data_IF_219688512292
#
_entry.id   IF_219688512292
#
_cell.length_a   1.000
_cell.length_b   1.000
_cell.length_c   1.000
_cell.angle_alpha   90.00
_cell.angle_beta   90.00
_cell.angle_gamma   90.00
#
_symmetry.space_group_name_H-M   'P 1'
#
loop_
_entity.id
_entity.type
_entity.pdbx_description
1 polymer ?
#
# COMPACT_ATOMS: atom_id res chain seq x y z
N UNK A 1 1.70 7.43 -27.88
CA UNK A 1 1.70 6.25 -27.18
C UNK A 1 3.14 5.25 -26.89
N UNK A 2 4.75 6.58 -27.07
CA UNK A 2 5.39 5.52 -26.94
C UNK A 2 5.90 6.23 -25.31
N UNK A 3 5.38 7.34 -24.91
CA UNK A 3 6.08 7.96 -23.84
C UNK A 3 6.00 7.23 -22.28
N UNK A 4 5.13 5.97 -22.46
CA UNK A 4 4.68 5.56 -21.27
C UNK A 4 5.82 4.51 -20.65
N UNK A 5 6.83 4.20 -21.88
CA UNK A 5 7.75 2.75 -21.77
C UNK A 5 9.02 3.74 -21.44
N UNK A 6 9.34 5.35 -21.05
CA UNK A 6 10.17 5.33 -20.82
C UNK A 6 10.43 6.26 -19.25
N UNK A 7 9.42 6.57 -18.69
CA UNK A 7 9.11 6.96 -16.98
C UNK A 7 9.00 5.41 -16.35
N UNK A 8 9.19 4.50 -17.01
CA UNK A 8 9.33 2.75 -15.93
C UNK A 8 11.11 2.68 -15.80
N UNK A 9 11.62 3.49 -16.56
CA UNK A 9 13.63 3.55 -16.43
C UNK A 9 13.61 4.17 -15.80
N UNK A 10 13.48 5.73 -14.78
CA UNK A 10 14.02 6.49 -13.89
C UNK A 10 13.49 5.85 -12.54
N UNK A 11 12.01 5.27 -12.58
CA UNK A 11 11.73 4.96 -11.42
C UNK A 11 12.46 4.12 -10.49
N UNK A 12 12.98 2.82 -11.16
CA UNK A 12 13.97 1.79 -10.38
C UNK A 12 15.17 2.17 -10.18
N UNK A 13 16.07 3.16 -10.83
CA UNK A 13 17.15 3.28 -10.98
C UNK A 13 17.91 4.68 -10.83
N UNK A 14 18.28 4.62 -9.83
CA UNK A 14 18.96 5.34 -8.78
C UNK A 14 20.38 4.56 -9.21
N UNK A 15 21.04 4.53 -10.41
CA UNK A 15 22.04 3.88 -10.58
C UNK A 15 22.57 3.87 -12.09
N UNK A 16 23.68 3.21 -12.43
CA UNK A 16 24.49 3.02 -13.69
C UNK A 16 23.66 2.29 -14.77
N UNK A 17 23.13 1.77 -16.07
CA UNK A 17 22.40 0.79 -16.96
C UNK A 17 23.18 -0.56 -16.81
N UNK A 18 21.59 -1.16 -16.68
CA UNK A 18 21.85 -2.71 -16.40
C UNK A 18 21.19 -2.91 -18.45
N UNK A 19 21.32 -3.99 -18.19
CA UNK A 19 21.48 -4.58 -19.43
C UNK A 19 19.90 -4.79 -20.06
N UNK A 20 18.86 -5.19 -19.28
CA UNK A 20 17.58 -4.27 -19.25
C UNK A 20 16.79 -3.53 -19.93
N UNK A 21 17.93 -2.30 -19.44
CA UNK A 21 18.26 -0.53 -20.41
C UNK A 21 18.97 -0.76 -21.20
N UNK A 22 19.57 -1.33 -21.74
CA UNK A 22 20.50 -1.58 -23.15
C UNK A 22 19.28 -2.58 -24.03
N UNK A 23 18.96 -3.36 -23.40
CA UNK A 23 17.72 -4.26 -24.59
C UNK A 23 16.64 -3.12 -24.84
N UNK A 24 16.41 -2.62 -24.53
CA UNK A 24 15.15 -1.72 -24.37
C UNK A 24 15.61 -0.42 -25.45
N UNK A 25 16.76 0.18 -25.19
CA UNK A 25 17.36 1.18 -25.80
C UNK A 25 17.61 0.91 -27.33
N UNK A 26 18.22 -0.26 -27.35
CA UNK A 26 18.65 -0.72 -28.61
C UNK A 26 17.54 -1.43 -29.01
N UNK A 27 16.95 -1.96 -28.72
CA UNK A 27 15.39 -2.17 -29.66
C UNK A 27 15.25 -1.00 -30.12
N UNK A 28 14.76 -0.63 -29.68
CA UNK A 28 14.10 0.82 -30.04
C UNK A 28 15.06 1.69 -30.91
N UNK A 29 16.35 1.52 -30.82
CA UNK A 29 16.63 2.50 -32.12
C UNK A 29 17.23 1.30 -33.37
N UNK A 30 17.35 0.56 -33.44
CA UNK A 30 16.94 -0.79 -34.12
C UNK A 30 15.85 0.03 -34.95
N UNK A 31 15.01 0.41 -34.51
CA UNK A 31 13.42 0.28 -34.97
C UNK A 31 13.98 1.62 -35.56
N UNK A 32 13.90 3.06 -35.08
CA UNK A 32 14.15 3.93 -35.13
C UNK A 32 15.33 4.48 -36.75
N UNK A 33 16.04 3.32 -36.59
CA UNK A 33 17.23 3.29 -37.55
C UNK A 33 16.83 2.90 -38.94
N UNK A 34 15.86 1.74 -38.69
CA UNK A 34 15.19 1.19 -39.90
C UNK A 34 14.19 2.04 -40.44
N UNK A 35 13.49 2.34 -39.92
CA UNK A 35 12.54 3.60 -40.40
C UNK A 35 12.83 5.08 -41.06
N UNK A 36 14.48 5.41 -40.37
CA UNK A 36 14.98 6.05 -41.09
C UNK A 36 15.38 5.85 -42.69
N UNK A 37 15.90 4.54 -42.72
CA UNK A 37 16.28 4.04 -43.76
C UNK A 37 15.36 3.87 -44.89
N UNK A 38 14.01 4.27 -44.26
CA UNK A 38 13.06 3.62 -45.25
C UNK A 38 12.53 4.97 -45.87
N UNK A 39 13.07 6.14 -45.41
CA UNK A 39 12.97 7.48 -45.89
C UNK A 39 12.23 7.98 -44.83
N UNK A 40 11.68 7.89 -43.67
CA UNK A 40 11.27 8.30 -42.88
C UNK A 40 11.34 9.02 -41.86
N UNK A 41 11.44 10.61 -41.01
CA UNK A 41 11.91 10.91 -40.39
C UNK A 41 11.16 10.31 -38.63
N UNK A 42 12.29 9.46 -38.43
CA UNK A 42 11.91 8.98 -37.00
C UNK A 42 13.14 9.32 -35.92
N UNK A 43 13.00 10.45 -35.77
CA UNK A 43 13.80 11.12 -34.72
C UNK A 43 13.31 10.60 -33.32
N UNK A 44 13.87 10.48 -31.99
CA UNK A 44 14.07 9.82 -30.93
C UNK A 44 14.54 11.16 -30.29
N UNK A 45 13.54 11.36 -29.21
CA UNK A 45 13.79 12.39 -28.15
C UNK A 45 14.08 11.53 -27.25
N UNK A 46 15.71 11.20 -25.96
CA UNK A 46 15.11 10.70 -25.15
C UNK A 46 14.59 11.23 -23.99
N UNK A 47 14.24 10.66 -22.93
CA UNK A 47 13.23 11.22 -22.23
C UNK A 47 13.36 10.39 -20.26
N UNK A 48 13.39 11.56 -19.82
CA UNK A 48 13.53 10.59 -18.28
C UNK A 48 12.41 11.36 -17.54
N UNK A 49 12.21 10.49 -16.41
CA UNK A 49 10.75 10.60 -15.27
C UNK A 49 12.19 11.05 -14.01
N UNK A 50 11.90 12.39 -13.36
CA UNK A 50 12.95 12.52 -12.19
C UNK A 50 12.41 13.42 -11.45
N UNK A 51 11.06 13.02 -10.97
CA UNK A 51 10.23 12.72 -9.60
C UNK A 51 10.09 11.22 -9.05
N UNK A 52 9.58 11.30 -8.12
CA UNK A 52 9.24 10.30 -7.38
C UNK A 52 9.82 9.69 -5.84
N UNK A 53 8.80 8.76 -5.09
CA UNK A 53 9.79 8.27 -3.78
C UNK A 53 11.13 7.70 -3.82
N UNK A 54 11.48 6.94 -4.84
CA UNK A 54 12.60 6.72 -4.77
C UNK A 54 13.69 7.43 -4.76
N UNK A 55 13.25 8.84 -5.52
CA UNK A 55 14.66 9.82 -5.51
C UNK A 55 14.53 10.55 -3.90
N UNK A 56 13.36 10.70 -3.31
CA UNK A 56 13.32 11.42 -2.07
C UNK A 56 13.82 10.63 -1.21
N UNK A 57 13.78 9.31 -1.06
CA UNK A 57 14.43 8.54 -0.48
C UNK A 57 15.74 8.34 -0.34
N UNK A 58 16.19 8.38 -1.63
CA UNK A 58 18.11 8.61 -1.45
C UNK A 58 18.58 9.36 -1.47
N UNK A 59 17.63 10.88 -1.32
CA UNK A 59 17.95 12.03 -1.06
C UNK A 59 17.64 11.91 0.77
N UNK A 60 17.09 11.44 1.34
CA UNK A 60 16.56 11.48 2.76
C UNK A 60 17.73 10.00 3.85
N UNK A 61 17.90 9.09 2.92
CA UNK A 61 19.09 8.13 3.32
C UNK A 61 20.58 9.28 3.64
N UNK A 62 21.03 10.46 2.56
CA UNK A 62 22.00 10.91 2.69
C UNK A 62 22.10 11.74 3.94
N UNK A 63 20.55 12.05 4.00
CA UNK A 63 21.20 12.90 5.54
C UNK A 63 20.49 11.84 6.55
N UNK A 64 20.14 11.11 6.90
CA UNK A 64 20.06 9.81 8.05
C UNK A 64 21.31 9.38 8.03
N UNK A 65 22.50 9.71 7.11
CA UNK A 65 23.95 9.02 6.94
C UNK A 65 24.79 10.14 7.39
N UNK A 66 24.21 11.49 7.81
CA UNK A 66 24.82 12.99 7.85
C UNK A 66 24.24 13.33 9.57
N UNK A 67 23.39 12.20 9.69
CA UNK A 67 22.65 12.23 11.28
C UNK A 67 21.86 14.03 10.75
N UNK A 68 21.42 14.05 9.93
CA UNK A 68 19.81 14.85 10.15
C UNK A 68 18.45 14.10 9.46
N UNK A 69 17.79 15.06 10.20
CA UNK A 69 16.39 14.67 9.76
C UNK A 69 15.72 15.41 8.42
N UNK A 70 15.02 14.98 7.41
CA UNK A 70 14.71 15.29 6.16
C UNK A 70 13.50 16.67 6.31
N UNK A 71 12.51 16.34 7.94
CA UNK A 71 11.65 17.10 8.34
C UNK A 71 11.87 18.29 8.68
N UNK A 72 13.46 18.79 9.13
CA UNK A 72 14.17 19.83 9.66
C UNK A 72 14.18 20.38 8.33
N UNK A 73 14.63 20.30 7.44
CA UNK A 73 15.12 21.02 6.20
C UNK A 73 13.99 21.62 5.76
N UNK A 74 14.60 22.62 4.65
CA UNK A 74 13.60 23.47 4.22
C UNK A 74 13.25 23.04 2.64
N UNK A 75 12.04 22.91 2.71
CA UNK A 75 11.17 22.00 1.38
C UNK A 75 11.92 22.48 0.03
N UNK A 76 12.17 23.73 -0.25
CA UNK A 76 13.47 24.01 -1.32
C UNK A 76 14.46 23.50 -1.83
N UNK A 77 15.33 23.14 -0.31
CA UNK A 77 16.39 22.85 -0.14
C UNK A 77 16.26 21.33 -0.35
N UNK A 78 15.75 20.55 0.15
CA UNK A 78 14.72 19.30 -0.61
C UNK A 78 15.15 18.81 -1.84
N UNK A 79 13.91 19.70 -2.33
CA UNK A 79 13.25 19.67 -4.02
C UNK A 79 14.48 19.91 -4.37
N UNK A 80 15.61 21.02 -4.28
CA UNK A 80 16.53 21.22 -5.05
C UNK A 80 17.79 20.60 -5.39
N UNK A 81 18.15 19.17 -3.92
CA UNK A 81 18.92 18.29 -3.97
C UNK A 81 18.50 16.84 -5.14
N UNK A 82 16.97 16.77 -4.64
CA UNK A 82 16.61 16.11 -5.08
C UNK A 82 16.38 15.90 -7.09
N UNK A 83 16.43 17.48 -7.27
CA UNK A 83 16.90 17.96 -8.57
C UNK A 83 18.17 17.67 -9.06
N UNK A 84 19.33 18.05 -8.15
CA UNK A 84 20.56 17.96 -8.51
C UNK A 84 21.19 16.24 -8.46
N UNK A 85 20.74 15.34 -8.11
CA UNK A 85 20.91 14.43 -7.65
C UNK A 85 20.08 13.45 -9.50
N UNK A 86 19.12 14.09 -9.79
CA UNK A 86 18.11 13.30 -11.10
C UNK A 86 19.01 13.66 -12.01
N UNK A 87 19.35 15.12 -11.82
CA UNK A 87 20.36 15.79 -13.31
C UNK A 87 21.36 14.98 -12.83
N UNK A 88 22.43 14.20 -11.89
CA UNK A 88 23.68 13.33 -12.11
C UNK A 88 23.36 12.68 -12.92
N UNK A 89 22.14 11.70 -12.50
CA UNK A 89 21.96 10.77 -13.29
C UNK A 89 21.38 10.65 -14.56
N UNK A 90 20.54 11.50 -15.01
CA UNK A 90 20.77 11.91 -16.35
C UNK A 90 22.11 12.09 -17.45
N UNK A 91 22.87 12.99 -16.93
CA UNK A 91 23.84 12.78 -17.79
C UNK A 91 24.84 11.83 -17.69
N UNK A 92 25.08 11.04 -16.41
CA UNK A 92 25.84 9.48 -16.35
C UNK A 92 24.65 8.78 -17.71
N UNK A 93 23.58 8.31 -16.90
CA UNK A 93 23.01 7.45 -18.16
C UNK A 93 22.94 7.75 -20.05
N UNK A 94 22.87 9.45 -20.23
CA UNK A 94 22.79 9.50 -20.82
C UNK A 94 24.33 9.45 -22.28
N UNK A 95 24.87 9.20 -20.94
CA UNK A 95 26.56 9.37 -21.73
C UNK A 95 26.80 7.58 -21.51
N UNK A 96 25.99 7.09 -21.35
CA UNK A 96 26.37 5.25 -21.19
C UNK A 96 25.72 4.69 -22.48
N UNK A 97 24.35 5.60 -22.51
CA UNK A 97 22.87 5.19 -23.80
C UNK A 97 23.64 5.40 -24.95
N UNK A 98 24.65 6.51 -25.29
CA UNK A 98 25.32 7.66 -26.33
C UNK A 98 26.80 6.45 -26.56
N UNK A 99 27.21 5.87 -25.67
CA UNK A 99 27.85 4.32 -25.55
C UNK A 99 27.92 3.08 -26.44
N UNK A 100 26.50 2.84 -25.98
CA UNK A 100 26.49 2.23 -26.61
C UNK A 100 25.41 1.95 -27.91
N UNK A 101 25.47 3.51 -28.39
CA UNK A 101 25.30 3.42 -29.64
C UNK A 101 24.12 3.90 -30.58
N UNK A 102 23.20 4.48 -29.66
CA UNK A 102 22.13 4.48 -29.00
C UNK A 102 21.89 6.14 -29.83
N UNK A 103 21.20 6.05 -31.02
CA UNK A 103 20.85 7.57 -31.92
C UNK A 103 20.12 8.50 -31.12
N UNK A 104 19.74 9.34 -31.00
CA UNK A 104 18.83 10.71 -30.96
C UNK A 104 19.30 11.99 -30.39
N UNK A 105 18.03 12.76 -29.97
CA UNK A 105 18.42 14.11 -29.42
C UNK A 105 18.84 14.73 -27.98
N UNK A 106 20.45 14.20 -27.80
CA UNK A 106 20.63 14.41 -26.56
C UNK A 106 21.30 15.67 -26.02
N UNK A 107 21.03 16.52 -26.82
CA UNK A 107 21.19 17.97 -26.51
C UNK A 107 20.28 18.44 -25.75
N UNK A 108 18.69 17.70 -26.34
CA UNK A 108 17.21 18.45 -25.74
C UNK A 108 16.69 17.44 -25.39
N UNK A 109 16.81 16.75 -23.89
CA UNK A 109 16.10 15.59 -23.43
C UNK A 109 14.99 16.02 -23.16
N UNK A 110 13.55 15.06 -23.15
CA UNK A 110 12.92 15.49 -22.69
C UNK A 110 12.93 14.94 -21.34
N UNK A 111 12.44 15.81 -19.84
CA UNK A 111 12.64 15.94 -18.35
C UNK A 111 11.52 16.32 -17.61
N UNK A 112 10.78 15.74 -17.11
CA UNK A 112 9.89 16.12 -16.14
C UNK A 112 9.91 16.64 -15.15
N UNK A 113 11.59 17.16 -14.81
CA UNK A 113 11.68 18.01 -14.06
C UNK A 113 12.23 19.12 -14.52
N UNK A 114 11.78 19.42 -15.92
CA UNK A 114 11.27 20.79 -16.65
C UNK A 114 10.51 21.91 -15.96
N UNK A 115 10.58 23.32 -16.12
CA UNK A 115 9.65 24.11 -15.30
C UNK A 115 8.56 23.84 -16.55
N UNK A 116 8.76 24.17 -17.65
CA UNK A 116 7.69 24.23 -18.80
C UNK A 116 7.12 22.72 -18.95
N UNK A 117 7.42 21.37 -18.23
CA UNK A 117 6.73 20.36 -18.29
C UNK A 117 6.03 20.27 -16.62
N UNK A 118 6.80 20.71 -15.78
CA UNK A 118 5.91 20.43 -14.65
C UNK A 118 4.54 21.89 -14.77
N UNK A 119 4.92 23.33 -15.37
CA UNK A 119 4.00 23.91 -15.60
C UNK A 119 2.64 23.00 -16.56
N UNK A 120 2.69 22.38 -17.74
CA UNK A 120 1.93 21.61 -18.27
C UNK A 120 1.36 21.03 -17.69
N UNK A 121 1.98 20.20 -16.51
CA UNK A 121 1.32 18.86 -15.84
C UNK A 121 0.59 19.63 -15.13
N UNK A 122 0.52 20.81 -14.90
CA UNK A 122 0.21 21.39 -13.31
C UNK A 122 -1.30 21.62 -13.87
N UNK A 123 -0.94 22.61 -15.33
CA UNK A 123 -2.27 22.79 -16.12
C UNK A 123 -3.12 22.29 -16.19
N UNK A 124 -2.61 20.93 -16.50
CA UNK A 124 -3.56 19.76 -16.96
C UNK A 124 -4.17 19.06 -16.01
N UNK A 125 -3.69 19.09 -14.55
CA UNK A 125 -4.35 19.00 -13.44
C UNK A 125 -5.52 20.05 -13.26
N UNK A 126 -5.56 20.93 -13.34
CA UNK A 126 -6.25 22.40 -13.02
C UNK A 126 -7.54 22.13 -14.21
N UNK A 127 -7.15 21.57 -15.24
CA UNK A 127 -8.29 21.58 -16.19
C UNK A 127 -9.07 19.96 -15.68
N UNK A 128 -8.41 18.86 -15.34
CA UNK A 128 -9.53 18.03 -14.93
C UNK A 128 -9.89 18.71 -13.36
N UNK A 129 -9.71 19.56 -13.10
CA UNK A 129 -10.44 19.85 -11.42
C UNK A 129 -11.33 20.91 -11.91
N UNK A 130 -11.21 21.70 -13.27
CA UNK A 130 -12.19 22.49 -13.71
C UNK A 130 -13.61 22.47 -14.53
N UNK A 131 -13.64 20.68 -14.61
CA UNK A 131 -14.02 19.80 -15.55
C UNK A 131 -14.82 19.11 -14.21
N UNK A 132 -14.56 19.36 -12.97
CA UNK A 132 -15.34 18.58 -11.95
C UNK A 132 -15.16 16.81 -11.75
N UNK A 133 -14.17 16.40 -12.63
CA UNK A 133 -13.75 15.00 -12.83
C UNK A 133 -12.89 15.05 -11.44
N UNK A 134 -12.01 16.03 -11.04
CA UNK A 134 -11.21 15.59 -9.56
C UNK A 134 -11.66 16.50 -8.39
N UNK A 135 -11.98 15.69 -7.18
CA UNK A 135 -12.67 16.38 -6.05
C UNK A 135 -11.98 15.86 -5.04
N UNK A 136 -12.06 16.62 -4.08
CA UNK A 136 -11.80 15.99 -2.40
C UNK A 136 -12.43 14.54 -1.83
N UNK A 137 -11.98 13.67 -1.39
CA UNK A 137 -12.96 12.39 -1.29
C UNK A 137 -11.55 11.84 0.20
N UNK A 138 -12.09 10.91 0.60
CA UNK A 138 -11.43 9.87 1.87
C UNK A 138 -11.56 8.47 1.10
N UNK A 139 -10.29 7.90 1.07
CA UNK A 139 -10.28 6.53 0.90
C UNK A 139 -9.73 5.90 1.37
N UNK A 140 -9.87 4.72 2.14
CA UNK A 140 -8.26 3.85 2.97
C UNK A 140 -6.91 3.70 1.96
N UNK A 141 -6.61 4.02 2.25
CA UNK A 141 -4.90 3.73 1.03
C UNK A 141 -3.89 3.21 2.50
N UNK A 142 -3.25 2.71 1.43
CA UNK A 142 -1.85 1.73 2.19
C UNK A 142 -0.63 3.11 2.56
N UNK A 143 -0.09 2.82 3.62
CA UNK A 143 0.61 4.27 4.26
C UNK A 143 2.07 3.62 4.75
N UNK A 144 3.07 4.43 4.43
CA UNK A 144 4.42 3.66 4.85
C UNK A 144 4.62 4.91 6.01
N UNK A 145 4.80 4.25 7.26
CA UNK A 145 5.06 5.00 8.06
C UNK A 145 6.42 5.56 8.57
N UNK A 146 7.45 4.66 7.51
CA UNK A 146 8.41 5.68 7.46
C UNK A 146 9.29 6.35 6.78
N UNK A 147 8.32 6.42 5.41
CA UNK A 147 8.87 7.56 4.67
C UNK A 147 7.37 8.52 4.59
N UNK A 148 6.44 7.77 5.49
CA UNK A 148 5.52 9.16 6.18
C UNK A 148 4.09 9.60 4.96
N UNK A 149 4.24 8.88 3.45
CA UNK A 149 3.15 9.17 2.94
C UNK A 149 2.80 7.65 2.47
N UNK A 150 1.31 8.38 1.60
CA UNK A 150 0.51 7.20 1.15
C UNK A 150 1.18 6.76 -0.15
N UNK A 151 1.11 4.99 -0.36
CA UNK A 151 1.75 4.16 -1.45
C UNK A 151 1.12 3.66 -2.54
N UNK A 152 1.39 3.93 -3.72
CA UNK A 152 0.70 3.40 -4.76
C UNK A 152 0.42 2.02 -4.40
N UNK A 153 -0.84 0.96 -5.03
CA UNK A 153 -0.60 -0.27 -5.28
C UNK A 153 0.50 -0.88 -5.97
N UNK A 154 1.17 0.05 -6.98
CA UNK A 154 2.16 -1.10 -7.74
C UNK A 154 3.19 -1.02 -6.81
N UNK A 155 3.48 -0.23 -5.16
CA UNK A 155 4.80 0.05 -4.78
C UNK A 155 4.53 -1.28 -3.20
N UNK A 156 3.72 -1.92 -3.19
CA UNK A 156 2.95 -2.65 -2.03
C UNK A 156 3.90 -3.48 -2.41
N UNK A 157 4.47 -4.41 -1.93
CA UNK A 157 4.74 -6.03 -1.46
C UNK A 157 4.20 -6.61 -0.26
N UNK A 158 3.70 -7.93 -1.15
CA UNK A 158 3.01 -8.82 -0.19
C UNK A 158 4.06 -9.73 0.33
N UNK A 159 3.86 -9.88 1.75
CA UNK A 159 5.16 -11.40 2.13
C UNK A 159 4.36 -11.65 3.33
N UNK A 160 4.63 -13.03 3.31
CA UNK A 160 4.03 -14.11 4.42
C UNK A 160 4.64 -13.53 5.57
N UNK A 161 3.82 -13.09 7.25
CA UNK A 161 4.04 -12.71 8.03
C UNK A 161 3.54 -13.10 8.92
N UNK A 162 4.32 -13.88 10.17
CA UNK A 162 3.70 -13.98 11.14
C UNK A 162 3.36 -12.99 12.50
N UNK A 163 2.16 -12.79 12.73
CA UNK A 163 1.35 -11.94 13.41
C UNK A 163 1.01 -12.53 15.08
N UNK A 164 0.76 -11.96 16.08
CA UNK A 164 0.24 -12.05 17.00
C UNK A 164 -1.38 -11.49 16.66
N UNK A 165 -2.07 -13.08 17.09
CA UNK A 165 -3.34 -13.09 17.12
C UNK A 165 -4.34 -12.88 18.30
N UNK A 166 -5.01 -12.16 18.65
CA UNK A 166 -5.98 -12.87 20.25
C UNK A 166 -7.59 -13.10 20.18
N UNK A 167 -7.68 -13.83 20.78
CA UNK A 167 -9.47 -13.77 21.31
C UNK A 167 -9.37 -12.48 22.33
N UNK A 168 -10.49 -11.97 22.21
CA UNK A 168 -11.34 -11.04 23.17
C UNK A 168 -12.65 -11.51 23.26
N UNK A 169 -13.31 -11.05 24.96
CA UNK A 169 -14.37 -11.57 25.62
C UNK A 169 -14.56 -9.82 25.73
N UNK A 170 -16.09 -9.47 25.64
CA UNK A 170 -16.58 -8.59 26.02
C UNK A 170 -17.84 -8.71 26.24
N UNK A 171 -18.60 -8.16 27.73
CA UNK A 171 -19.43 -8.81 28.50
C UNK A 171 -21.00 -8.41 28.05
N UNK A 172 -21.82 -8.83 27.87
CA UNK A 172 -22.73 -8.24 27.51
C UNK A 172 -23.79 -7.16 28.71
N UNK A 173 -23.70 -5.79 28.32
CA UNK A 173 -24.46 -5.23 29.87
C UNK A 173 -25.58 -4.51 29.82
N UNK A 174 -26.44 -4.49 28.76
CA UNK A 174 -27.62 -4.50 28.34
C UNK A 174 -28.32 -5.81 27.16
N UNK A 175 -28.62 -6.79 27.80
CA UNK A 175 -29.00 -8.19 26.73
C UNK A 175 -30.24 -7.34 26.54
N UNK A 176 -30.36 -7.70 25.01
CA UNK A 176 -31.71 -7.62 24.14
C UNK A 176 -32.80 -8.53 24.53
N UNK A 177 -32.05 -9.81 25.03
CA UNK A 177 -32.84 -11.05 24.80
C UNK A 177 -31.97 -12.08 25.88
N UNK A 178 -33.09 -13.01 26.80
CA UNK A 178 -32.74 -13.46 28.12
C UNK A 178 -31.33 -14.58 27.68
N UNK A 179 -31.49 -15.45 26.33
CA UNK A 179 -29.79 -15.64 26.03
C UNK A 179 -28.76 -15.14 26.20
N UNK A 180 -29.00 -13.76 26.19
CA UNK A 180 -27.76 -13.14 25.93
C UNK A 180 -26.98 -12.92 27.72
N UNK A 181 -28.21 -12.98 28.95
CA UNK A 181 -28.00 -12.57 30.14
C UNK A 181 -27.01 -13.58 30.53
N UNK A 182 -25.65 -12.17 31.15
CA UNK A 182 -24.68 -12.73 31.53
C UNK A 182 -23.29 -13.29 30.32
N UNK A 183 -23.95 -13.18 29.52
CA UNK A 183 -22.77 -13.68 27.88
C UNK A 183 -22.15 -12.79 27.68
N UNK A 184 -20.96 -13.47 27.19
CA UNK A 184 -19.50 -12.81 26.43
C UNK A 184 -19.64 -12.94 24.88
N UNK A 185 -19.55 -11.70 24.26
CA UNK A 185 -19.08 -12.21 22.54
C UNK A 185 -17.74 -11.97 22.92
N UNK A 186 -17.52 -13.10 21.90
CA UNK A 186 -16.47 -13.44 21.14
C UNK A 186 -15.68 -13.08 20.23
N UNK A 187 -14.52 -12.31 19.82
CA UNK A 187 -14.00 -11.48 18.52
C UNK A 187 -12.89 -11.99 18.61
N UNK A 188 -12.66 -12.14 17.43
CA UNK A 188 -10.83 -12.85 16.91
C UNK A 188 -9.79 -11.77 16.17
N UNK A 189 -9.07 -11.18 16.28
CA UNK A 189 -8.39 -9.82 16.06
C UNK A 189 -7.18 -10.34 15.37
N UNK A 190 -6.27 -9.85 14.06
CA UNK A 190 -4.95 -10.15 13.87
C UNK A 190 -4.51 -8.34 14.56
N UNK A 191 -5.01 -7.71 15.13
CA UNK A 191 -4.88 -6.23 15.17
C UNK A 191 -4.65 -5.64 16.73
N UNK A 192 -4.34 -6.65 17.63
CA UNK A 192 -4.30 -5.99 18.85
C UNK A 192 -4.18 -5.06 19.95
N UNK A 193 -3.38 -4.10 19.08
CA UNK A 193 -2.83 -2.85 19.45
C UNK A 193 -4.09 -1.50 19.42
N UNK A 194 -5.30 -2.24 18.78
CA UNK A 194 -6.47 -1.26 17.98
C UNK A 194 -7.26 -1.15 19.41
N UNK A 195 -7.52 -2.72 20.29
CA UNK A 195 -8.35 -3.03 21.51
C UNK A 195 -8.28 -2.00 22.25
N UNK A 196 -7.61 -1.17 22.47
CA UNK A 196 -8.01 0.51 23.87
C UNK A 196 -9.01 1.19 22.92
N UNK A 197 -8.78 1.09 21.57
CA UNK A 197 -9.78 2.48 20.84
C UNK A 197 -10.97 1.36 20.14
N UNK A 198 -10.93 0.35 20.53
CA UNK A 198 -12.68 0.16 20.27
C UNK A 198 -13.66 0.45 20.46
N UNK A 199 -14.47 0.83 20.03
CA UNK A 199 -16.00 1.59 20.34
C UNK A 199 -17.42 0.78 20.20
N UNK A 200 -17.14 -0.17 19.31
CA UNK A 200 -18.58 -0.72 18.54
C UNK A 200 -18.31 -2.06 18.47
N UNK A 201 -18.51 -3.56 18.43
CA UNK A 201 -18.89 -4.98 17.33
C UNK A 201 -19.90 -4.68 16.50
N UNK A 202 -19.93 -4.95 15.35
CA UNK A 202 -20.64 -5.07 14.03
C UNK A 202 -21.00 -7.11 14.31
N UNK A 203 -22.21 -6.98 13.96
CA UNK A 203 -22.67 -8.06 14.19
C UNK A 203 -23.03 -8.60 12.17
N UNK A 204 -23.39 -9.37 11.52
CA UNK A 204 -24.08 -9.59 9.79
C UNK A 204 -24.91 -9.88 10.32
N UNK A 205 -26.33 -9.46 9.92
CA UNK A 205 -28.13 -9.83 10.43
C UNK A 205 -27.99 -11.27 9.39
N UNK A 206 -26.94 -11.54 8.63
CA UNK A 206 -27.02 -12.86 7.67
C UNK A 206 -26.47 -13.78 8.42
N UNK A 207 -25.74 -14.07 9.48
CA UNK A 207 -24.89 -14.76 9.55
C UNK A 207 -25.45 -14.77 11.35
N UNK A 208 -25.23 -16.71 11.44
CA UNK A 208 -26.30 -17.42 12.09
C UNK A 208 -25.21 -17.11 13.83
N UNK A 209 -25.98 -16.66 14.94
CA UNK A 209 -25.09 -16.64 16.18
C UNK A 209 -25.92 -17.79 17.09
N UNK A 210 -24.23 -18.40 17.75
CA UNK A 210 -24.53 -19.75 19.14
C UNK A 210 -24.22 -18.76 20.21
N UNK A 211 -25.00 -19.25 21.75
CA UNK A 211 -25.34 -18.27 22.96
C UNK A 211 -24.52 -20.44 23.35
N UNK A 212 -23.84 -20.12 23.80
CA UNK A 212 -23.39 -21.36 24.74
C UNK A 212 -22.74 -21.12 25.77
N UNK A 213 -23.06 -22.11 26.62
CA UNK A 213 -22.70 -22.53 28.13
C UNK A 213 -20.96 -23.29 28.08
N UNK A 214 -20.09 -23.21 28.80
CA UNK A 214 -19.20 -24.04 28.76
C UNK A 214 -18.87 -24.39 29.93
N UNK A 215 -18.86 -26.21 29.96
CA UNK A 215 -18.81 -26.82 30.44
C UNK A 215 -17.79 -28.17 31.10
N UNK A 216 -16.61 -27.60 30.04
CA UNK A 216 -15.60 -28.82 30.30
C UNK A 216 -14.43 -27.50 29.82
N UNK A 217 -13.11 -27.91 30.52
CA UNK A 217 -11.90 -26.55 29.80
C UNK A 217 -11.07 -27.56 29.51
N UNK A 218 -9.82 -27.77 28.65
CA UNK A 218 -8.80 -28.07 28.91
C UNK A 218 -7.64 -27.76 29.71
N UNK A 219 -6.59 -27.88 29.63
CA UNK A 219 -5.67 -27.24 30.72
C UNK A 219 -4.98 -26.30 30.34
N UNK A 220 -4.93 -25.75 30.68
CA UNK A 220 -4.34 -23.68 30.73
C UNK A 220 -5.68 -22.89 29.78
N UNK A 221 -6.91 -23.29 29.95
CA UNK A 221 -7.48 -22.61 29.29
C UNK A 221 -8.12 -20.98 30.32
N UNK A 222 -8.06 -20.04 29.61
CA UNK A 222 -8.45 -19.17 29.87
C UNK A 222 -10.19 -18.52 30.34
N UNK A 223 -10.79 -19.20 30.03
CA UNK A 223 -12.00 -19.57 30.36
C UNK A 223 -12.51 -19.67 31.66
N UNK A 224 -13.45 -19.52 32.09
CA UNK A 224 -13.86 -20.52 33.06
C UNK A 224 -15.53 -21.43 32.96
N UNK A 225 -15.13 -22.60 33.87
CA UNK A 225 -16.58 -23.76 33.69
C UNK A 225 -17.69 -22.82 34.34
N UNK A 226 -18.80 -23.11 33.62
CA UNK A 226 -19.82 -21.98 33.36
C UNK A 226 -20.37 -20.98 32.70
N UNK A 227 -19.14 -19.90 32.33
CA UNK A 227 -18.87 -19.03 31.42
C UNK A 227 -19.86 -19.16 30.37
N UNK A 228 -21.04 -18.09 29.77
CA UNK A 228 -21.68 -17.87 28.78
C UNK A 228 -20.98 -17.52 27.64
N UNK A 229 -20.76 -17.78 26.46
CA UNK A 229 -20.27 -16.56 25.13
C UNK A 229 -21.02 -16.93 24.21
N UNK A 230 -20.81 -16.09 23.26
CA UNK A 230 -21.44 -15.84 21.69
C UNK A 230 -20.88 -15.41 21.12
N UNK A 231 -20.70 -16.27 20.08
CA UNK A 231 -20.44 -16.19 18.35
C UNK A 231 -20.71 -16.74 17.32
N UNK A 232 -20.46 -16.22 16.08
CA UNK A 232 -20.92 -16.70 14.61
C UNK A 232 -20.76 -18.72 15.01
N UNK A 233 -22.06 -18.94 14.44
CA UNK A 233 -22.16 -20.65 14.63
C UNK A 233 -21.07 -21.65 13.69
N UNK A 234 -20.71 -20.91 12.80
CA UNK A 234 -19.55 -21.71 11.76
C UNK A 234 -18.52 -21.78 12.36
N UNK A 235 -18.07 -20.71 13.14
CA UNK A 235 -16.71 -20.47 14.25
C UNK A 235 -16.97 -21.17 15.00
N UNK A 236 -17.70 -21.94 15.77
CA UNK A 236 -18.00 -22.63 17.34
C UNK A 236 -16.49 -23.38 17.22
N UNK A 237 -16.58 -24.04 16.56
CA UNK A 237 -15.61 -25.88 16.29
C UNK A 237 -13.99 -24.94 16.38
N UNK A 238 -13.99 -23.69 15.76
CA UNK A 238 -12.17 -23.20 15.09
C UNK A 238 -12.02 -22.61 16.88
N UNK A 239 -13.09 -21.63 17.37
CA UNK A 239 -12.71 -20.71 18.65
C UNK A 239 -12.43 -21.80 19.42
N UNK A 240 -13.15 -22.45 19.84
CA UNK A 240 -13.37 -23.29 21.09
C UNK A 240 -12.33 -24.11 21.17
N UNK A 241 -11.72 -24.90 19.59
CA UNK A 241 -10.67 -25.19 19.95
C UNK A 241 -9.31 -24.13 20.29
N UNK A 242 -9.42 -23.34 19.62
CA UNK A 242 -8.09 -22.62 19.80
C UNK A 242 -8.07 -22.13 21.47
N UNK A 243 -9.27 -22.11 22.00
CA UNK A 243 -9.32 -21.25 23.47
C UNK A 243 -9.18 -22.22 24.32
N UNK A 244 -8.92 -23.33 24.16
CA UNK A 244 -8.98 -24.44 25.15
C UNK A 244 -10.65 -25.18 25.66
N UNK A 245 -11.59 -25.00 24.74
CA UNK A 245 -12.80 -25.60 25.59
C UNK A 245 -13.44 -26.82 24.94
N UNK A 246 -13.21 -27.77 25.63
CA UNK A 246 -13.64 -29.10 26.11
C UNK A 246 -14.89 -29.75 25.94
N UNK A 247 -15.53 -28.70 26.24
CA UNK A 247 -17.43 -28.85 26.23
C UNK A 247 -18.22 -28.09 26.06
N UNK A 248 -19.20 -27.70 25.27
CA UNK A 248 -20.22 -26.74 25.59
C UNK A 248 -21.48 -27.31 25.88
N UNK A 249 -22.69 -26.84 25.88
CA UNK A 249 -23.83 -26.77 26.18
C UNK A 249 -24.73 -25.62 25.44
N UNK A 250 -25.21 -25.91 24.23
CA UNK A 250 -26.39 -24.74 23.65
C UNK A 250 -27.26 -24.79 24.45
N UNK A 251 -27.25 -23.01 24.65
CA UNK A 251 -28.23 -22.48 25.80
C UNK A 251 -29.54 -21.78 24.99
N UNK A 252 -29.13 -21.39 23.71
CA UNK A 252 -30.70 -20.87 22.82
C UNK A 252 -30.74 -21.83 21.90
N UNK A 253 -31.89 -22.08 21.49
CA UNK A 253 -32.26 -22.43 19.11
C UNK A 253 -31.82 -21.40 19.02
N UNK A 254 -31.67 -21.56 17.30
CA UNK A 254 -31.12 -20.59 16.61
C UNK A 254 -31.67 -19.29 16.40
N UNK A 255 -30.74 -18.62 15.92
CA UNK A 255 -30.96 -17.14 15.99
C UNK A 255 -32.50 -16.67 15.16
N UNK A 256 -32.71 -17.19 14.36
CA UNK A 256 -34.20 -16.97 13.65
C UNK A 256 -35.11 -16.75 14.56
N UNK A 257 -35.20 -17.04 16.31
CA UNK A 257 -35.92 -16.73 16.84
C UNK A 257 -36.08 -15.70 17.83
N UNK A 258 -34.78 -14.68 17.13
CA UNK A 258 -34.42 -13.31 17.47
C UNK A 258 -35.17 -11.83 16.86
N UNK A 259 -36.00 -12.60 15.92
CA UNK A 259 -37.04 -11.88 14.68
C UNK A 259 -38.15 -11.48 16.01
N UNK A 260 -38.47 -10.33 16.70
CA UNK A 260 -39.26 -9.61 16.67
C UNK A 260 -39.30 -8.35 17.26
#
# INVERSE_FOLDING_TARGET
QNQSSAASDVYKRQGQLHIGHALNKILKDVINRSQSMLGKNANYVPGWDCHGLPIEWKIEEQYRKKGKDKDEVPVEEFRQECRDFAAHWLDVQSEEFQRLGVLGDWHDPYTTMAYDAEATIAGELGRILMDGSLYRGAKPVMWSPVEKTALAEAEIEYQDHTSVTIYARFPVKQPSHPALEGANIVIWTTTPWTMPGNRAMACGADIDYSVLRITGLAEGALAKDGDVICLATELVGDVTSAIGIACLLYTSPSPRDFEA
#
